data_IF_302090358162
#
_entry.id   IF_302090358162
#
_cell.length_a   1.000
_cell.length_b   1.000
_cell.length_c   1.000
_cell.angle_alpha   90.00
_cell.angle_beta   90.00
_cell.angle_gamma   90.00
#
_symmetry.space_group_name_H-M   'P 1'
#
loop_
_entity.id
_entity.type
_entity.pdbx_description
1 polymer ?
#
# COMPACT_ATOMS: atom_id res chain seq x y z
N UNK A 1 12.97 8.88 -18.92
CA UNK A 1 13.01 9.82 -18.86
C UNK A 1 11.31 10.57 -18.72
N UNK A 2 10.06 10.36 -19.30
CA UNK A 2 8.63 10.69 -18.60
C UNK A 2 8.34 10.32 -17.13
N UNK A 3 9.08 9.14 -16.59
CA UNK A 3 8.68 8.43 -15.15
C UNK A 3 9.31 9.24 -14.15
N UNK A 4 10.70 10.06 -14.73
CA UNK A 4 10.71 10.43 -13.29
C UNK A 4 10.41 11.64 -13.39
N UNK A 5 9.73 12.56 -14.42
CA UNK A 5 9.48 13.90 -14.71
C UNK A 5 7.61 13.65 -13.71
N UNK A 6 7.01 12.47 -13.68
CA UNK A 6 5.79 12.27 -12.92
C UNK A 6 6.07 11.97 -11.44
N UNK A 7 7.09 11.34 -11.05
CA UNK A 7 7.42 10.80 -9.72
C UNK A 7 7.85 12.65 -9.00
N UNK A 8 8.73 13.09 -10.13
CA UNK A 8 9.08 14.48 -9.68
C UNK A 8 7.64 15.78 -9.20
N UNK A 9 6.73 15.47 -10.06
CA UNK A 9 5.06 16.30 -10.29
C UNK A 9 4.65 15.69 -9.03
N UNK A 10 4.99 14.36 -8.95
CA UNK A 10 3.45 13.94 -8.17
C UNK A 10 4.60 14.63 -6.05
N UNK A 11 6.10 14.87 -6.25
CA UNK A 11 6.59 15.14 -5.41
C UNK A 11 5.87 15.99 -4.83
N UNK A 12 6.09 17.13 -5.75
CA UNK A 12 5.97 19.04 -5.47
C UNK A 12 4.59 18.64 -5.14
N UNK A 13 3.27 18.20 -5.57
CA UNK A 13 2.27 18.58 -5.64
C UNK A 13 1.60 17.77 -3.96
N UNK A 14 2.20 16.71 -3.37
CA UNK A 14 1.95 16.20 -2.20
C UNK A 14 2.79 16.75 -1.26
N UNK A 15 3.89 17.28 -1.30
CA UNK A 15 4.63 17.98 -0.43
C UNK A 15 4.40 19.80 -0.41
N UNK A 16 3.51 20.46 -1.61
CA UNK A 16 3.03 21.40 -1.76
C UNK A 16 1.83 21.18 -0.72
N UNK A 17 0.98 20.63 -1.16
CA UNK A 17 -0.58 20.44 -0.11
C UNK A 17 0.11 19.87 1.62
N UNK A 18 0.42 18.59 2.10
CA UNK A 18 0.55 18.78 3.20
C UNK A 18 1.96 18.88 4.12
N UNK A 19 3.22 19.57 2.94
CA UNK A 19 4.48 19.83 4.04
C UNK A 19 4.37 21.68 4.59
N UNK A 20 3.11 22.11 4.42
CA UNK A 20 3.09 23.17 5.02
C UNK A 20 2.30 23.08 6.92
N UNK A 21 1.83 21.55 6.60
CA UNK A 21 1.03 21.48 7.89
C UNK A 21 2.35 21.65 9.19
N UNK A 22 1.62 22.14 10.51
CA UNK A 22 2.86 22.15 11.45
C UNK A 22 2.14 21.65 12.86
N UNK A 23 1.15 21.44 12.75
CA UNK A 23 0.07 21.33 13.90
C UNK A 23 -0.45 19.94 14.26
N UNK A 24 0.56 19.04 13.56
CA UNK A 24 0.37 17.45 13.73
C UNK A 24 1.68 16.53 13.69
N UNK A 25 1.57 15.67 14.32
CA UNK A 25 2.29 14.83 14.75
C UNK A 25 3.50 14.89 13.63
N UNK A 26 4.69 14.74 13.90
CA UNK A 26 5.86 14.62 12.34
C UNK A 26 6.12 13.44 11.57
N UNK A 27 5.67 12.32 12.69
CA UNK A 27 6.45 10.74 12.35
C UNK A 27 4.75 10.42 10.95
N UNK A 28 3.46 10.90 12.32
CA UNK A 28 2.40 10.49 11.28
C UNK A 28 2.38 11.39 9.92
N UNK A 29 2.61 12.62 9.89
CA UNK A 29 2.50 13.36 8.54
C UNK A 29 3.48 12.61 8.04
N UNK A 30 4.91 12.65 8.53
CA UNK A 30 6.02 11.88 7.10
C UNK A 30 5.13 10.59 6.32
N UNK A 31 4.20 9.82 7.43
CA UNK A 31 3.90 8.60 6.87
C UNK A 31 2.25 8.61 5.88
N UNK A 32 1.95 9.78 5.85
CA UNK A 32 0.37 10.13 5.28
C UNK A 32 1.50 11.03 3.69
N UNK A 33 2.45 11.94 4.11
CA UNK A 33 2.96 12.18 2.36
C UNK A 33 3.70 11.29 1.91
N UNK A 34 4.17 10.26 2.78
CA UNK A 34 4.88 8.80 1.94
C UNK A 34 4.20 7.87 1.06
N UNK A 35 2.95 8.32 1.78
CA UNK A 35 1.99 6.70 0.97
C UNK A 35 0.86 7.80 0.51
N UNK A 36 0.86 9.22 0.31
CA UNK A 36 0.50 9.84 -1.05
C UNK A 36 1.32 9.64 -2.36
N UNK A 37 2.08 9.39 -2.19
CA UNK A 37 3.02 8.70 -3.35
C UNK A 37 2.71 7.40 -3.97
N UNK A 38 1.44 6.69 -3.02
CA UNK A 38 1.18 5.22 -3.92
C UNK A 38 2.08 4.24 -3.17
N UNK A 39 2.57 4.51 -2.82
CA UNK A 39 3.93 3.18 -1.99
C UNK A 39 3.80 2.98 -0.83
N UNK A 40 4.48 1.92 -0.09
CA UNK A 40 3.68 1.04 1.08
C UNK A 40 4.91 1.55 2.03
N UNK A 41 4.60 2.47 3.37
CA UNK A 41 5.59 2.91 4.27
C UNK A 41 4.42 2.17 5.44
N UNK A 42 5.83 2.34 6.66
CA UNK A 42 5.10 2.09 7.99
C UNK A 42 6.13 2.79 9.20
N UNK A 43 5.90 3.18 10.03
CA UNK A 43 6.54 3.37 11.09
C UNK A 43 7.76 3.48 11.03
N UNK A 44 8.49 1.66 11.42
CA UNK A 44 9.84 1.27 11.14
C UNK A 44 10.21 2.04 10.44
N UNK A 45 10.04 1.96 9.05
CA UNK A 45 10.42 2.47 8.09
C UNK A 45 10.85 3.68 7.84
N UNK A 46 10.13 4.98 9.18
CA UNK A 46 10.86 6.06 9.37
C UNK A 46 11.36 6.58 10.35
N UNK A 47 11.56 5.26 11.42
CA UNK A 47 12.32 5.14 12.86
C UNK A 47 13.88 5.55 12.30
N UNK A 48 14.57 5.15 11.56
CA UNK A 48 16.29 5.64 11.15
C UNK A 48 15.69 7.31 10.45
N UNK A 49 14.83 7.26 9.93
CA UNK A 49 14.76 9.09 9.31
C UNK A 49 14.55 10.14 10.18
N UNK A 50 13.93 9.32 11.52
CA UNK A 50 13.93 10.47 12.75
C UNK A 50 14.38 10.03 13.94
N UNK A 51 15.38 8.87 14.17
CA UNK A 51 15.83 8.57 15.25
C UNK A 51 17.43 9.87 15.37
N UNK A 52 17.77 10.39 13.92
CA UNK A 52 19.13 10.83 14.26
C UNK A 52 18.90 12.43 13.38
N UNK A 53 17.58 13.04 14.01
CA UNK A 53 17.30 14.38 13.63
C UNK A 53 17.81 15.62 14.22
N UNK A 54 18.53 16.69 13.94
CA UNK A 54 19.06 17.62 14.23
C UNK A 54 17.84 18.15 14.97
N UNK A 55 18.32 18.60 16.24
CA UNK A 55 17.68 19.84 17.46
C UNK A 55 16.74 20.87 16.30
N UNK A 56 15.79 20.76 16.70
CA UNK A 56 14.82 21.95 16.22
C UNK A 56 14.08 21.44 14.72
N UNK A 57 15.09 20.56 14.27
CA UNK A 57 14.15 19.60 12.93
C UNK A 57 13.45 18.94 12.94
N UNK A 58 11.96 19.37 13.34
CA UNK A 58 10.72 18.28 13.93
C UNK A 58 10.04 17.08 12.15
N UNK A 59 10.16 18.12 10.95
CA UNK A 59 9.39 17.75 10.06
C UNK A 59 10.16 17.43 9.29
N UNK A 60 9.80 16.80 7.88
CA UNK A 60 10.78 16.53 6.62
C UNK A 60 11.09 17.80 6.01
N UNK A 61 12.24 18.30 5.50
CA UNK A 61 11.91 19.13 4.35
C UNK A 61 11.50 18.52 3.02
N UNK A 62 11.50 18.98 1.96
CA UNK A 62 11.11 18.81 0.33
C UNK A 62 12.51 17.71 -0.21
N UNK A 63 13.52 17.95 0.17
CA UNK A 63 14.56 16.75 -0.19
C UNK A 63 14.84 15.78 0.38
N UNK A 64 14.59 15.85 2.02
CA UNK A 64 14.26 14.72 2.38
C UNK A 64 12.98 13.73 2.35
N UNK A 65 12.13 14.18 2.23
CA UNK A 65 10.82 13.79 1.85
C UNK A 65 11.17 12.98 0.30
N UNK A 66 11.54 13.65 -0.40
CA UNK A 66 11.78 13.49 -2.31
C UNK A 66 13.04 12.26 -1.95
N UNK A 67 13.82 12.03 -1.11
CA UNK A 67 14.48 11.47 -1.48
C UNK A 67 14.34 9.95 -0.66
N UNK A 68 13.51 10.20 0.06
CA UNK A 68 12.79 8.81 1.11
C UNK A 68 11.43 8.22 0.48
N UNK A 69 10.78 8.84 -0.77
CA UNK A 69 9.92 8.50 -2.03
C UNK A 69 10.91 7.94 -3.41
N UNK A 70 11.47 8.52 -3.36
CA UNK A 70 12.19 7.55 -4.64
C UNK A 70 13.05 6.39 -3.63
N UNK A 71 13.22 6.25 -2.87
CA UNK A 71 13.99 5.08 -2.36
C UNK A 71 13.21 3.83 -2.38
N UNK A 72 11.71 4.16 -2.31
CA UNK A 72 10.58 2.74 -2.54
C UNK A 72 10.01 2.93 -3.50
N UNK A 73 10.03 3.67 -4.62
CA UNK A 73 9.69 3.92 -5.76
C UNK A 73 9.59 3.04 -6.81
N UNK A 74 8.41 2.58 -6.90
CA UNK A 74 7.94 1.72 -8.07
C UNK A 74 7.41 1.92 -9.46
N UNK A 75 8.25 1.64 -10.28
CA UNK A 75 7.61 1.91 -11.52
C UNK A 75 7.41 -0.33 -12.51
N UNK A 76 6.12 -0.30 -12.34
CA UNK A 76 6.07 -1.65 -13.59
C UNK A 76 6.87 -1.09 -14.54
N UNK A 77 7.64 -2.03 -15.39
CA UNK A 77 8.26 -1.90 -17.02
C UNK A 77 7.01 -1.69 -17.47
N UNK A 78 6.46 -0.65 -18.06
CA UNK A 78 5.75 -0.39 -19.19
C UNK A 78 6.76 -1.03 -20.57
N UNK A 79 5.88 -2.06 -20.78
CA UNK A 79 6.65 -2.45 -22.60
C UNK A 79 7.98 -2.81 -22.59
N UNK A 80 7.96 -4.49 -22.50
CA UNK A 80 7.64 -5.42 -23.63
C UNK A 80 7.92 -6.36 -23.03
N UNK A 81 7.60 -7.83 -24.00
CA UNK A 81 7.70 -9.32 -24.16
C UNK A 81 9.04 -9.64 -23.41
N UNK A 82 8.64 -9.97 -21.93
CA UNK A 82 9.65 -10.53 -21.26
C UNK A 82 8.64 -12.36 -21.42
N UNK A 83 9.14 -12.53 -22.41
CA UNK A 83 9.10 -14.34 -22.63
C UNK A 83 9.78 -14.74 -20.83
N UNK A 84 8.92 -15.10 -19.34
CA UNK A 84 9.24 -15.75 -18.50
C UNK A 84 9.29 -14.74 -17.56
N UNK A 85 8.71 -13.71 -17.33
CA UNK A 85 8.62 -12.76 -16.38
C UNK A 85 7.47 -12.78 -15.84
N UNK A 86 7.04 -13.60 -14.61
CA UNK A 86 6.33 -13.28 -13.60
C UNK A 86 5.30 -12.39 -13.83
N UNK A 87 4.36 -12.00 -14.70
CA UNK A 87 3.55 -10.69 -14.22
C UNK A 87 2.20 -11.20 -13.42
N UNK A 88 2.45 -10.10 -12.66
CA UNK A 88 1.26 -10.30 -11.77
C UNK A 88 0.06 -9.98 -12.15
N UNK A 89 -0.52 -11.31 -12.65
CA UNK A 89 -1.79 -11.04 -13.04
C UNK A 89 -2.96 -11.75 -12.11
N UNK A 90 -4.29 -10.84 -12.28
CA UNK A 90 -5.34 -10.76 -11.11
C UNK A 90 -6.21 -12.71 -11.47
N UNK A 91 -5.31 -13.19 -12.71
CA UNK A 91 -6.03 -14.11 -13.27
C UNK A 91 -7.39 -14.15 -14.49
N UNK A 92 -7.57 -12.78 -15.07
CA UNK A 92 -8.20 -12.28 -15.99
C UNK A 92 -7.37 -11.63 -17.14
N UNK A 93 -6.26 -11.61 -16.77
CA UNK A 93 -5.45 -10.32 -17.61
C UNK A 93 -5.14 -9.17 -17.02
N UNK A 94 -5.74 -8.93 -15.68
CA UNK A 94 -5.48 -7.65 -15.19
C UNK A 94 -4.12 -7.19 -14.12
N UNK A 95 -3.54 -5.98 -15.00
CA UNK A 95 -1.73 -6.25 -13.79
C UNK A 95 -2.16 -5.23 -12.43
N UNK A 96 -1.60 -6.38 -11.54
CA UNK A 96 -1.35 -5.78 -10.11
C UNK A 96 -0.06 -5.20 -9.87
N UNK A 97 -0.37 -3.96 -9.70
CA UNK A 97 0.63 -2.57 -9.40
C UNK A 97 0.92 -2.89 -8.22
N UNK A 98 1.75 -3.75 -7.75
CA UNK A 98 2.55 -4.27 -6.96
C UNK A 98 3.94 -5.06 -7.11
N UNK A 99 4.87 -5.43 -6.08
CA UNK A 99 6.49 -5.96 -6.37
C UNK A 99 5.47 -7.20 -6.36
N UNK A 100 6.29 -8.45 -7.07
CA UNK A 100 6.12 -9.54 -7.14
C UNK A 100 6.56 -10.21 -5.71
N UNK A 101 7.76 -9.47 -4.93
CA UNK A 101 7.45 -9.92 -3.73
C UNK A 101 6.64 -9.51 -2.64
N UNK A 102 6.09 -8.34 -2.80
CA UNK A 102 4.92 -8.26 -1.84
C UNK A 102 3.62 -8.75 -2.23
N UNK A 103 3.59 -9.43 -3.65
CA UNK A 103 2.31 -10.33 -3.79
C UNK A 103 2.53 -11.59 -3.27
N UNK A 104 3.93 -12.17 -3.29
CA UNK A 104 3.42 -13.38 -2.60
C UNK A 104 4.14 -13.41 -1.32
N UNK A 105 4.51 -12.68 -0.58
CA UNK A 105 4.34 -12.06 1.14
C UNK A 105 2.75 -12.11 1.18
N UNK A 106 2.38 -11.16 0.26
CA UNK A 106 0.69 -11.16 0.94
C UNK A 106 0.01 -12.92 1.07
N UNK A 107 -0.10 -13.13 -0.33
CA UNK A 107 -0.44 -14.58 -0.72
C UNK A 107 -0.10 -15.60 0.72
N UNK A 108 1.08 -15.49 0.87
CA UNK A 108 2.15 -16.62 2.02
C UNK A 108 1.46 -16.33 3.43
N UNK A 109 0.90 -14.69 3.67
CA UNK A 109 0.25 -14.60 5.05
C UNK A 109 -1.37 -15.05 5.19
N UNK A 110 -1.60 -14.99 3.70
CA UNK A 110 -3.24 -14.77 3.57
C UNK A 110 -3.61 -16.18 3.75
N UNK A 111 -2.60 -17.46 2.97
CA UNK A 111 -2.97 -19.03 2.80
C UNK A 111 -3.08 -19.37 4.75
N UNK A 112 -1.73 -18.64 5.22
CA UNK A 112 -1.66 -19.29 6.89
C UNK A 112 -2.72 -19.21 7.53
N UNK A 113 -3.34 -18.07 7.75
CA UNK A 113 -4.36 -17.46 8.15
C UNK A 113 -5.81 -18.05 7.73
N UNK A 114 -5.55 -18.24 6.88
CA UNK A 114 -6.88 -19.03 5.87
C UNK A 114 -7.00 -20.62 6.46
N UNK A 115 -5.78 -20.93 6.36
CA UNK A 115 -5.09 -22.45 6.90
C UNK A 115 -6.10 -22.55 8.11
N UNK A 116 -5.32 -21.51 9.39
CA UNK A 116 -5.49 -21.28 10.06
C UNK A 116 -6.82 -21.35 11.08
N UNK A 117 -8.20 -20.49 10.91
CA UNK A 117 -9.33 -20.38 10.80
C UNK A 117 -10.39 -21.49 10.10
N UNK A 118 -10.22 -21.71 8.77
CA UNK A 118 -10.71 -22.43 8.20
C UNK A 118 -10.32 -23.83 7.75
N UNK A 119 -9.31 -24.33 8.44
CA UNK A 119 -8.80 -25.38 7.94
C UNK A 119 -8.61 -26.38 6.36
N UNK A 120 -8.57 -25.06 5.90
CA UNK A 120 -8.74 -25.75 4.24
C UNK A 120 -7.30 -25.68 3.74
N UNK A 121 -6.47 -26.64 3.03
CA UNK A 121 -5.50 -26.64 2.65
C UNK A 121 -5.61 -26.90 0.98
N UNK A 122 -6.81 -26.60 0.27
CA UNK A 122 -6.98 -26.29 -1.28
C UNK A 122 -6.43 -25.36 -1.58
N UNK A 123 -6.72 -25.33 -3.16
CA UNK A 123 -6.52 -23.63 -3.41
C UNK A 123 -6.99 -22.59 -4.18
N UNK A 124 -8.65 -22.70 -2.93
CA UNK A 124 -9.83 -22.16 -2.90
C UNK A 124 -9.95 -21.59 -1.57
N UNK A 125 -8.95 -21.00 -0.96
CA UNK A 125 -8.74 -20.71 0.04
C UNK A 125 -9.30 -19.83 0.70
N UNK A 126 -10.70 -19.09 1.50
CA UNK A 126 -10.98 -17.98 2.07
C UNK A 126 -10.59 -17.45 3.57
N UNK A 127 -11.33 -16.26 3.48
CA UNK A 127 -10.79 -15.99 5.12
C UNK A 127 -12.41 -15.24 4.89
N UNK A 128 -13.11 -15.29 6.06
CA UNK A 128 -14.27 -15.14 6.70
C UNK A 128 -14.48 -12.86 6.62
N UNK A 129 -15.10 -12.32 6.77
CA UNK A 129 -15.11 -10.84 6.68
C UNK A 129 -14.62 -10.87 8.33
N UNK A 130 -15.36 -10.80 8.95
CA UNK A 130 -15.36 -10.80 10.39
C UNK A 130 -13.75 -11.11 11.02
N UNK A 131 -13.53 -11.90 10.68
CA UNK A 131 -11.64 -12.67 10.82
C UNK A 131 -10.67 -10.97 9.98
N UNK A 132 -10.97 -11.03 8.74
CA UNK A 132 -10.51 -10.22 7.95
C UNK A 132 -10.66 -8.56 8.96
N UNK A 133 -11.59 -8.28 9.64
CA UNK A 133 -11.89 -7.16 9.95
C UNK A 133 -11.07 -6.84 11.20
N UNK A 134 -11.35 -8.34 11.90
CA UNK A 134 -10.85 -8.37 13.23
C UNK A 134 -9.22 -7.68 13.54
N UNK A 135 -8.24 -8.79 11.81
CA UNK A 135 -7.12 -8.29 11.89
C UNK A 135 -6.76 -7.01 11.70
N UNK A 136 -7.36 -6.34 11.04
CA UNK A 136 -7.12 -5.16 10.48
C UNK A 136 -7.09 -4.04 11.31
N UNK A 137 -8.02 -4.30 12.55
CA UNK A 137 -8.45 -3.48 13.53
C UNK A 137 -7.43 -3.68 14.87
N UNK A 138 -7.20 -4.94 15.13
CA UNK A 138 -6.36 -5.19 16.07
C UNK A 138 -4.80 -5.66 16.34
N UNK A 139 -4.36 -5.63 14.99
CA UNK A 139 -2.87 -6.44 14.87
C UNK A 139 -2.02 -5.44 14.86
N UNK A 140 -0.84 -5.40 15.28
CA UNK A 140 0.43 -4.54 15.44
C UNK A 140 0.51 -3.15 14.98
N UNK A 141 -0.50 -2.70 13.73
CA UNK A 141 -0.25 -1.27 13.00
C UNK A 141 -1.60 -1.31 12.89
N UNK A 142 -2.55 -1.11 13.96
CA UNK A 142 -4.11 -1.49 13.83
C UNK A 142 -5.01 -0.07 13.09
N UNK A 143 -5.90 -0.47 11.84
CA UNK A 143 -6.27 0.21 11.24
C UNK A 143 -7.88 0.88 11.46
N UNK A 144 -8.17 1.73 11.88
CA UNK A 144 -8.93 3.18 12.29
C UNK A 144 -10.01 2.03 11.77
N UNK A 145 -11.55 1.83 12.61
CA UNK A 145 -12.67 0.72 12.68
C UNK A 145 -13.16 1.53 11.25
N UNK A 146 -13.67 2.84 11.36
CA UNK A 146 -14.16 3.47 10.60
C UNK A 146 -13.45 3.44 8.83
N UNK A 147 -12.44 3.49 8.63
CA UNK A 147 -11.71 2.84 7.55
C UNK A 147 -11.56 1.56 7.09
N UNK A 148 -11.42 0.50 8.30
CA UNK A 148 -11.55 -0.85 7.97
C UNK A 148 -12.75 -1.02 7.58
N UNK A 149 -14.14 -0.79 8.04
CA UNK A 149 -15.41 -0.96 7.38
C UNK A 149 -15.56 -0.02 5.98
N UNK A 150 -15.10 0.99 5.96
CA UNK A 150 -14.92 1.21 4.32
C UNK A 150 -14.41 0.76 3.52
N UNK A 151 -12.83 0.30 3.77
CA UNK A 151 -12.01 -0.82 2.73
C UNK A 151 -13.05 -2.01 2.52
N UNK A 152 -14.28 -2.66 3.86
CA UNK A 152 -14.51 -3.84 3.47
C UNK A 152 -15.83 -3.87 2.89
N UNK A 153 -16.39 -2.77 2.63
CA UNK A 153 -17.49 -2.40 1.83
C UNK A 153 -17.02 -2.12 0.39
N UNK A 154 -15.83 -2.38 -0.29
CA UNK A 154 -15.41 -1.92 -1.36
C UNK A 154 -15.05 -3.56 -1.75
N UNK A 155 -15.00 -4.46 -1.09
CA UNK A 155 -14.21 -6.03 -1.40
C UNK A 155 -15.54 -6.77 -2.20
N UNK A 156 -15.36 -7.11 -3.17
CA UNK A 156 -15.67 -8.57 -3.67
C UNK A 156 -16.40 -9.61 -2.72
N UNK A 157 -17.35 -10.06 -2.00
CA UNK A 157 -17.56 -10.82 -1.04
C UNK A 157 -18.34 -11.97 -1.66
N UNK A 158 -18.42 -13.32 -1.25
CA UNK A 158 -19.30 -14.30 -1.62
C UNK A 158 -19.10 -15.00 -0.54
N UNK A 159 -20.52 -15.41 0.07
CA UNK A 159 -20.57 -16.22 1.27
C UNK A 159 -20.20 -15.43 2.76
N UNK A 160 -19.60 -14.08 2.68
CA UNK A 160 -19.46 -13.45 3.75
C UNK A 160 -18.08 -13.88 4.25
N UNK A 161 -17.07 -14.23 2.85
CA UNK A 161 -15.59 -14.59 2.93
C UNK A 161 -15.25 -14.12 1.26
N UNK A 162 -13.93 -14.05 1.40
CA UNK A 162 -13.28 -13.28 0.58
C UNK A 162 -12.09 -13.80 0.48
N UNK A 163 -11.50 -13.91 -1.19
CA UNK A 163 -10.18 -14.51 -1.59
C UNK A 163 -9.27 -13.59 -1.81
N UNK A 164 -7.89 -14.15 -1.24
CA UNK A 164 -6.50 -13.45 -1.53
C UNK A 164 -6.50 -12.95 -2.80
N UNK A 165 -7.30 -13.33 -3.85
CA UNK A 165 -7.24 -12.65 -5.27
C UNK A 165 -8.33 -11.04 -5.22
N UNK A 166 -9.74 -11.28 -4.31
CA UNK A 166 -10.49 -9.95 -4.39
C UNK A 166 -9.33 -9.06 -3.57
N UNK A 167 -9.00 -9.59 -2.43
CA UNK A 167 -8.23 -8.58 -1.51
C UNK A 167 -6.62 -7.92 -2.48
N UNK A 168 -6.33 -8.83 -3.51
CA UNK A 168 -5.17 -7.93 -3.89
C UNK A 168 -5.31 -7.04 -5.09
N UNK A 169 -7.01 -7.18 -6.29
CA UNK A 169 -7.69 -6.70 -6.81
C UNK A 169 -7.70 -5.02 -6.34
N UNK A 170 -8.44 -4.82 -4.69
CA UNK A 170 -8.53 -4.13 -4.18
C UNK A 170 -7.72 -3.37 -3.67
N UNK A 171 -6.36 -3.64 -3.64
CA UNK A 171 -5.04 -3.00 -3.40
C UNK A 171 -4.28 -2.62 -4.21
N UNK A 172 -4.18 -3.29 -5.12
CA UNK A 172 -3.76 -2.76 -5.94
C UNK A 172 -4.12 -1.63 -7.13
N UNK A 173 -5.64 -1.37 -7.12
CA UNK A 173 -5.95 -0.39 -7.66
C UNK A 173 -5.93 0.86 -7.45
N UNK A 174 -4.75 1.39 -8.49
CA UNK A 174 -4.19 2.82 -8.51
C UNK A 174 -5.45 3.19 -8.78
N UNK A 175 -6.32 4.35 -7.71
CA UNK A 175 -7.26 4.79 -7.83
C UNK A 175 -6.94 5.67 -9.76
N UNK A 176 -7.96 5.23 -10.42
CA UNK A 176 -7.83 6.39 -11.73
C UNK A 176 -8.10 7.63 -11.22
N UNK A 177 -7.36 8.76 -10.66
CA UNK A 177 -7.42 10.27 -10.93
C UNK A 177 -8.34 10.48 -12.02
N UNK A 178 -9.68 10.42 -12.04
CA UNK A 178 -10.07 11.22 -13.16
C UNK A 178 -9.65 12.83 -12.73
N UNK A 179 -9.26 12.86 -14.03
CA UNK A 179 -9.00 14.74 -14.18
C UNK A 179 -10.85 15.36 -14.02
N UNK A 180 -10.51 15.65 -12.69
CA UNK A 180 -12.14 16.59 -12.39
C UNK A 180 -10.93 17.63 -13.06
N UNK A 181 -11.71 18.25 -14.50
CA UNK A 181 -11.63 19.49 -14.85
C UNK A 181 -12.44 20.01 -14.79
#
# INVERSE_FOLDING_TARGET
>A
MESDLYFERLCNDVYGYYGMLRNVDPKKHALVMLRSMGEFWTERDLEKAFSERPEGQKFLNFTEFRRLAKSKWYEPAGGDQLEGGAQNDDGYGNEIFMHPEDVSRFKGAFDRVSEFYTGARGPNRTLPLEVLHNMMTNQEQPMPKPVASYFMSKLNVYNNEVTARSLLCLLAKREAVHNVM
#
